data_IF_780812872437
#
_entry.id   IF_780812872437
#
_cell.length_a   1.000
_cell.length_b   1.000
_cell.length_c   1.000
_cell.angle_alpha   90.00
_cell.angle_beta   90.00
_cell.angle_gamma   90.00
#
_symmetry.space_group_name_H-M   'P 1'
#
loop_
_entity.id
_entity.type
_entity.pdbx_description
1 polymer ?
#
# COMPACT_ATOMS: atom_id res chain seq x y z
N UNK A 1 6.16 2.02 17.39
CA UNK A 1 5.43 0.97 17.48
C UNK A 1 6.69 0.10 16.09
N UNK A 2 6.87 -1.00 16.80
CA UNK A 2 7.28 -2.21 15.72
C UNK A 2 6.79 -4.03 16.19
N UNK A 3 7.30 -4.77 15.16
CA UNK A 3 7.24 -6.24 14.77
C UNK A 3 8.31 -6.60 15.96
N UNK A 4 8.38 -7.33 16.89
CA UNK A 4 8.59 -7.93 18.18
C UNK A 4 9.09 -9.62 17.65
N UNK A 5 8.16 -10.18 16.71
CA UNK A 5 8.32 -11.70 16.41
C UNK A 5 7.63 -11.76 15.25
N UNK A 6 8.04 -12.81 14.61
CA UNK A 6 7.71 -12.87 13.29
C UNK A 6 7.47 -14.74 13.75
N UNK A 7 6.53 -15.62 13.05
CA UNK A 7 6.61 -16.79 13.00
C UNK A 7 5.99 -17.69 12.08
N UNK A 8 6.36 -18.28 11.02
CA UNK A 8 5.87 -18.70 10.16
C UNK A 8 5.54 -19.81 10.02
N UNK A 9 4.46 -20.50 9.29
CA UNK A 9 4.16 -22.27 8.92
C UNK A 9 3.61 -22.46 8.17
N UNK A 10 4.11 -23.37 6.76
CA UNK A 10 3.59 -23.40 5.40
C UNK A 10 3.34 -22.52 4.58
N UNK A 11 4.40 -21.51 4.67
CA UNK A 11 3.99 -20.22 3.84
C UNK A 11 5.25 -19.94 3.11
N UNK A 12 4.86 -19.94 1.67
CA UNK A 12 5.44 -20.21 0.01
C UNK A 12 6.81 -21.23 0.64
N UNK A 13 8.07 -20.57 0.58
CA UNK A 13 9.32 -22.12 0.52
C UNK A 13 9.64 -22.00 2.65
N UNK A 14 8.89 -21.16 3.49
CA UNK A 14 8.99 -21.44 4.86
C UNK A 14 8.01 -22.96 4.98
N UNK A 15 8.65 -24.08 5.44
CA UNK A 15 7.79 -25.02 6.01
C UNK A 15 7.35 -24.44 7.89
N UNK A 16 8.74 -24.03 8.73
CA UNK A 16 8.61 -23.36 9.71
C UNK A 16 9.52 -22.32 10.22
N UNK A 17 9.23 -21.82 10.58
CA UNK A 17 10.49 -20.18 10.83
C UNK A 17 10.11 -19.57 12.13
N UNK A 18 10.82 -19.28 12.91
CA UNK A 18 10.30 -18.27 14.56
C UNK A 18 11.52 -17.47 14.60
N UNK A 19 11.23 -16.04 14.64
CA UNK A 19 11.86 -15.11 14.51
C UNK A 19 11.85 -13.78 15.92
N UNK A 20 13.04 -13.24 16.17
CA UNK A 20 12.74 -12.45 17.42
C UNK A 20 13.49 -11.24 16.11
N UNK A 21 12.46 -10.13 16.29
CA UNK A 21 13.30 -8.71 15.16
C UNK A 21 13.30 -7.47 16.56
N UNK A 22 14.73 -6.75 16.39
CA UNK A 22 14.98 -5.68 17.01
C UNK A 22 14.40 -4.22 16.47
N UNK A 23 14.12 -3.73 17.54
CA UNK A 23 13.29 -2.23 17.03
C UNK A 23 14.45 -1.29 16.01
N UNK A 24 15.26 -1.66 15.59
CA UNK A 24 16.07 -0.87 14.48
C UNK A 24 16.48 -1.51 13.24
N UNK A 25 17.41 -1.44 12.48
CA UNK A 25 17.81 -1.99 11.24
C UNK A 25 17.89 -3.85 11.26
N UNK A 26 17.08 -4.34 10.66
CA UNK A 26 17.27 -6.11 10.60
C UNK A 26 18.12 -6.14 9.03
N UNK A 27 18.91 -6.86 8.58
CA UNK A 27 19.34 -6.75 7.62
C UNK A 27 19.13 -8.34 7.28
N UNK A 28 18.13 -8.79 6.29
CA UNK A 28 18.36 -10.40 5.66
C UNK A 28 19.41 -10.21 4.56
N UNK A 29 20.13 -11.44 4.71
CA UNK A 29 20.94 -11.33 3.99
C UNK A 29 20.84 -12.86 3.21
N UNK A 30 21.62 -13.57 1.88
CA UNK A 30 21.46 -14.79 1.55
C UNK A 30 21.49 -15.15 -0.16
N UNK A 31 21.86 -15.96 -1.16
CA UNK A 31 21.17 -15.54 -2.10
C UNK A 31 20.01 -14.94 -2.98
N UNK A 32 19.85 -15.14 -4.05
CA UNK A 32 18.39 -15.25 -4.78
C UNK A 32 17.27 -16.24 -5.11
N UNK A 33 16.45 -16.08 -4.49
CA UNK A 33 15.22 -16.71 -4.69
C UNK A 33 15.58 -18.05 -3.41
N UNK A 34 16.12 -17.50 -2.16
CA UNK A 34 16.32 -18.18 -0.59
C UNK A 34 15.05 -17.83 0.22
N UNK A 35 13.99 -16.63 -0.15
CA UNK A 35 12.66 -16.95 0.24
C UNK A 35 12.93 -15.30 1.57
N UNK A 36 14.15 -14.81 0.88
CA UNK A 36 14.14 -13.37 1.52
C UNK A 36 13.05 -11.95 1.86
N UNK A 37 12.68 -12.12 0.14
CA UNK A 37 11.17 -11.39 -0.38
C UNK A 37 9.74 -11.97 0.50
N UNK A 38 9.96 -13.12 0.68
CA UNK A 38 8.61 -13.94 1.09
C UNK A 38 8.90 -13.87 2.54
N UNK A 39 9.91 -13.53 3.17
CA UNK A 39 9.59 -13.24 4.83
C UNK A 39 8.86 -12.18 4.67
N UNK A 40 9.45 -10.52 4.16
CA UNK A 40 8.40 -9.47 3.51
C UNK A 40 7.43 -9.13 3.24
N UNK A 41 7.12 -10.42 2.04
CA UNK A 41 5.56 -10.92 2.15
C UNK A 41 4.65 -10.85 3.49
N UNK A 42 5.15 -11.84 4.12
CA UNK A 42 4.73 -12.22 5.04
C UNK A 42 4.49 -11.27 6.03
N UNK A 43 5.27 -10.39 6.52
CA UNK A 43 4.99 -9.03 7.16
C UNK A 43 3.87 -8.10 6.31
N UNK A 44 4.18 -7.53 5.43
CA UNK A 44 3.23 -6.76 4.37
C UNK A 44 1.99 -7.65 4.48
N UNK A 45 1.36 -9.02 4.68
CA UNK A 45 0.51 -9.59 4.44
C UNK A 45 -0.33 -9.39 6.01
N UNK A 46 0.69 -9.71 7.06
CA UNK A 46 0.00 -9.53 8.41
C UNK A 46 -0.43 -8.08 8.29
N UNK A 47 0.23 -7.00 7.69
CA UNK A 47 -0.61 -5.79 7.85
C UNK A 47 -1.43 -5.32 6.93
N UNK A 48 -1.55 -5.80 5.94
CA UNK A 48 -2.76 -5.85 5.19
C UNK A 48 -3.82 -6.74 4.81
N UNK A 49 -3.66 -8.01 4.92
CA UNK A 49 -3.86 -8.82 4.68
C UNK A 49 -4.29 -9.46 3.46
N UNK A 50 -3.15 -8.49 2.51
CA UNK A 50 -3.11 -8.85 1.13
C UNK A 50 -1.65 -9.04 1.05
N UNK A 51 -1.61 -9.83 -0.53
CA UNK A 51 -0.14 -9.84 -0.59
C UNK A 51 0.27 -8.93 -1.52
N UNK A 52 1.12 -8.10 -1.79
CA UNK A 52 1.67 -6.99 -2.61
C UNK A 52 2.29 -7.79 -4.51
N UNK A 53 1.97 -9.27 -4.06
CA UNK A 53 2.86 -10.03 -4.98
C UNK A 53 1.60 -11.08 -6.07
N UNK A 54 0.63 -11.47 -5.32
CA UNK A 54 -0.24 -12.13 -5.70
C UNK A 54 -1.66 -11.66 -5.43
N UNK A 55 -2.83 -11.73 -6.27
CA UNK A 55 -3.98 -11.43 -5.80
C UNK A 55 -4.69 -12.96 -5.40
N UNK A 56 -3.70 -14.22 -5.40
CA UNK A 56 -4.44 -15.25 -5.17
C UNK A 56 -3.94 -16.12 -3.88
N UNK A 57 -4.71 -15.78 -2.43
CA UNK A 57 -4.11 -16.74 -1.13
C UNK A 57 -3.80 -17.87 -1.02
N UNK A 58 -4.17 -18.82 -2.12
CA UNK A 58 -3.45 -19.81 -2.05
C UNK A 58 -2.01 -20.19 -2.45
N UNK A 59 -1.95 -19.05 -3.57
CA UNK A 59 -0.51 -19.44 -3.95
C UNK A 59 0.94 -19.13 -3.33
N UNK A 60 0.39 -18.58 -1.68
CA UNK A 60 1.35 -18.05 -0.63
C UNK A 60 0.99 -18.85 0.21
N UNK A 61 0.55 -20.54 0.34
CA UNK A 61 0.60 -21.65 0.96
C UNK A 61 1.50 -22.46 0.28
N UNK A 62 2.33 -22.99 0.90
CA UNK A 62 3.40 -24.20 0.53
C UNK A 62 2.94 -25.43 -0.21
N UNK A 63 3.57 -25.72 -0.81
CA UNK A 63 3.03 -26.78 -1.82
C UNK A 63 3.20 -27.79 -0.75
N UNK A 64 1.96 -28.50 -1.19
CA UNK A 64 1.54 -29.77 -0.29
C UNK A 64 0.61 -29.60 0.88
N UNK A 65 1.03 -28.62 1.22
CA UNK A 65 0.14 -28.08 2.52
C UNK A 65 -1.41 -27.52 1.75
N UNK A 66 -2.24 -27.85 3.47
CA UNK A 66 -3.97 -27.36 3.01
C UNK A 66 -3.99 -25.88 3.45
N UNK A 67 -3.20 -25.33 4.42
CA UNK A 67 -3.08 -23.93 5.06
C UNK A 67 -1.81 -23.46 5.37
N UNK A 68 -1.63 -22.36 5.22
CA UNK A 68 -0.59 -21.44 6.26
C UNK A 68 -0.98 -20.51 7.42
N UNK A 69 0.20 -20.64 8.11
CA UNK A 69 -0.12 -19.64 9.18
C UNK A 69 0.87 -18.40 9.41
N UNK A 70 0.66 -16.70 9.44
CA UNK A 70 1.89 -15.84 9.51
C UNK A 70 1.19 -15.41 11.12
N UNK A 71 1.95 -15.40 12.17
CA UNK A 71 2.34 -15.02 13.27
C UNK A 71 2.91 -14.02 13.46
N UNK A 72 2.57 -12.83 14.19
CA UNK A 72 3.59 -11.60 14.68
C UNK A 72 3.25 -11.12 15.85
N UNK A 73 4.05 -10.49 16.84
CA UNK A 73 4.15 -9.71 18.22
C UNK A 73 4.04 -8.29 17.47
N UNK A 74 3.73 -7.34 17.94
CA UNK A 74 3.60 -6.11 17.49
C UNK A 74 3.67 -5.40 19.26
N UNK A 75 4.53 -4.49 18.72
CA UNK A 75 4.85 -3.64 20.21
C UNK A 75 4.78 -2.29 19.92
N UNK A 76 3.52 -1.81 20.92
CA UNK A 76 2.87 -0.87 20.93
C UNK A 76 3.16 0.31 22.22
N UNK A 77 4.21 1.22 22.87
CA UNK A 77 4.37 1.48 24.11
C UNK A 77 4.76 0.42 24.81
N UNK A 78 4.11 0.30 25.86
CA UNK A 78 4.38 -0.95 26.76
C UNK A 78 3.34 -2.23 26.51
N UNK A 79 2.87 -2.35 25.66
CA UNK A 79 2.08 -3.45 25.39
C UNK A 79 2.57 -4.26 24.25
N UNK A 80 2.38 -5.41 24.30
CA UNK A 80 2.76 -6.61 23.29
C UNK A 80 1.72 -7.21 22.64
N UNK A 81 0.82 -7.27 21.71
CA UNK A 81 -0.07 -7.46 20.97
C UNK A 81 -0.10 -8.61 19.82
N UNK A 82 -0.56 -9.72 20.04
CA UNK A 82 -0.35 -10.94 19.12
C UNK A 82 -1.35 -10.66 17.47
N UNK A 83 -0.83 -10.83 16.27
CA UNK A 83 -1.49 -10.68 15.02
C UNK A 83 -1.45 -11.90 14.63
N UNK A 84 -2.48 -13.07 13.97
CA UNK A 84 -2.51 -13.92 13.12
C UNK A 84 -3.18 -13.55 12.15
N UNK A 85 -3.08 -14.50 10.73
CA UNK A 85 -3.21 -14.76 9.56
C UNK A 85 -3.55 -16.07 9.36
N UNK A 86 -4.59 -16.93 8.98
CA UNK A 86 -4.56 -18.13 8.94
C UNK A 86 -5.17 -18.60 7.00
N UNK A 87 -4.12 -18.84 6.38
CA UNK A 87 -4.80 -19.10 4.86
C UNK A 87 -4.98 -20.70 4.62
N UNK A 88 -6.27 -20.78 4.15
CA UNK A 88 -6.60 -22.36 3.52
C UNK A 88 -7.47 -22.15 2.22
N UNK A 89 -7.82 -23.12 1.66
CA UNK A 89 -8.60 -23.22 0.51
C UNK A 89 -10.14 -23.32 1.36
N UNK A 90 -10.84 -23.13 2.72
CA UNK A 90 -11.91 -22.11 2.72
C UNK A 90 -11.99 -20.55 3.19
N UNK A 91 -10.76 -20.16 3.07
CA UNK A 91 -10.25 -18.46 3.22
C UNK A 91 -9.40 -18.53 3.89
N UNK A 92 -9.89 -17.11 4.17
CA UNK A 92 -8.73 -16.59 5.02
C UNK A 92 -9.51 -15.64 6.64
N UNK A 93 -8.72 -16.51 7.36
CA UNK A 93 -9.06 -15.95 8.81
C UNK A 93 -7.92 -15.08 9.72
N UNK A 94 -8.28 -14.04 10.01
CA UNK A 94 -7.53 -12.57 10.86
C UNK A 94 -7.71 -12.77 12.13
N UNK A 95 -6.93 -13.18 13.64
CA UNK A 95 -6.96 -12.86 14.87
C UNK A 95 -6.38 -11.51 14.86
N UNK A 96 -6.95 -11.32 15.64
CA UNK A 96 -6.45 -9.74 16.79
C UNK A 96 -6.63 -9.91 18.33
N UNK A 97 -5.49 -10.24 18.92
CA UNK A 97 -5.20 -10.53 20.45
C UNK A 97 -6.03 -11.88 20.85
N UNK A 98 -5.41 -12.77 19.90
CA UNK A 98 -6.06 -14.15 19.82
C UNK A 98 -7.71 -14.17 19.51
N UNK A 99 -8.50 -12.91 19.19
CA UNK A 99 -9.74 -13.22 18.30
C UNK A 99 -10.43 -12.97 16.92
N UNK A 100 -10.62 -13.61 17.08
CA UNK A 100 -11.14 -14.04 14.96
C UNK A 100 -11.76 -12.11 14.90
N UNK A 101 -11.28 -11.78 13.75
CA UNK A 101 -11.92 -11.08 13.43
C UNK A 101 -13.29 -11.20 12.40
N UNK A 102 -14.28 -10.64 12.67
CA UNK A 102 -15.94 -10.31 11.50
C UNK A 102 -15.58 -10.28 10.32
N UNK A 103 -14.78 -8.92 10.19
CA UNK A 103 -14.24 -8.66 8.94
C UNK A 103 -12.34 -8.15 8.64
N UNK A 104 -11.83 -8.73 8.14
CA UNK A 104 -10.77 -8.35 7.43
C UNK A 104 -10.00 -6.78 7.42
N UNK A 105 -10.81 -5.88 7.19
CA UNK A 105 -11.10 -4.15 7.59
C UNK A 105 -10.77 -4.03 8.98
N UNK A 106 -11.65 -4.71 9.60
CA UNK A 106 -11.49 -4.54 11.47
C UNK A 106 -9.77 -5.32 11.64
N UNK A 107 -9.08 -5.99 11.18
CA UNK A 107 -7.27 -6.23 10.86
C UNK A 107 -6.75 -5.35 10.68
N UNK A 108 -6.99 -5.14 9.56
CA UNK A 108 -6.19 -3.71 8.29
C UNK A 108 -5.57 -2.65 9.55
N UNK A 109 -4.58 -2.23 9.57
CA UNK A 109 -4.07 -0.96 10.47
C UNK A 109 -3.90 -1.28 12.11
N UNK A 110 -3.20 -2.76 12.01
CA UNK A 110 -3.10 -3.07 13.41
C UNK A 110 -1.87 -3.54 13.45
N UNK A 111 -1.03 -3.45 12.26
CA UNK A 111 0.32 -3.14 12.19
C UNK A 111 0.35 -2.25 10.47
N UNK A 112 0.78 -1.21 11.21
CA UNK A 112 1.54 -0.29 9.63
C UNK A 112 2.65 -0.86 8.84
N UNK A 113 2.63 -0.51 7.54
CA UNK A 113 3.97 -1.25 6.89
C UNK A 113 4.14 -0.11 5.93
N UNK A 114 5.25 0.11 5.72
CA UNK A 114 5.40 1.14 4.02
C UNK A 114 6.49 -0.08 3.64
N UNK A 115 5.84 -0.80 2.64
CA UNK A 115 7.09 -1.51 1.43
C UNK A 115 7.74 -0.41 0.33
N UNK A 116 8.82 -0.74 0.31
CA UNK A 116 9.89 -0.24 -0.73
C UNK A 116 10.19 -1.46 -1.84
N UNK A 117 9.80 -1.51 -2.81
CA UNK A 117 10.19 -2.94 -3.87
C UNK A 117 10.52 -2.23 -5.17
N UNK A 118 11.14 -2.63 -6.14
CA UNK A 118 11.47 -2.84 -7.06
C UNK A 118 10.40 -2.43 -7.87
N UNK A 119 8.94 -2.75 -7.72
CA UNK A 119 7.95 -2.33 -8.46
C UNK A 119 7.05 -1.26 -8.04
N UNK A 120 7.68 -0.52 -6.81
CA UNK A 120 7.39 0.58 -6.93
C UNK A 120 7.51 1.88 -8.29
N UNK A 121 8.45 1.44 -9.26
CA UNK A 121 8.63 2.16 -10.33
C UNK A 121 7.00 1.83 -11.28
N UNK A 122 6.77 1.26 -11.28
CA UNK A 122 4.95 1.17 -11.42
C UNK A 122 3.84 1.68 -11.75
N UNK A 123 4.72 2.70 -10.03
CA UNK A 123 3.74 4.03 -9.50
C UNK A 123 4.04 5.43 -10.82
N UNK A 124 4.99 5.23 -11.33
CA UNK A 124 5.09 6.38 -12.67
C UNK A 124 4.79 5.49 -13.69
N UNK A 125 5.23 4.88 -14.03
CA UNK A 125 5.21 4.58 -15.55
C UNK A 125 4.20 3.36 -16.15
N UNK A 126 2.98 3.28 -14.90
CA UNK A 126 2.12 1.87 -14.93
C UNK A 126 0.33 2.32 -14.90
N UNK A 127 -0.25 1.64 -14.83
CA UNK A 127 -1.61 2.27 -14.39
C UNK A 127 -2.13 2.93 -13.83
N UNK A 128 -3.62 3.83 -14.26
CA UNK A 128 -4.31 4.58 -13.10
C UNK A 128 -4.43 3.42 -11.56
N UNK A 129 -4.80 2.91 -12.32
CA UNK A 129 -5.15 1.20 -11.53
C UNK A 129 -3.91 0.75 -10.15
N UNK A 130 -2.76 0.86 -10.85
CA UNK A 130 -1.93 1.14 -9.49
C UNK A 130 -1.69 2.01 -8.45
N UNK A 131 -1.68 3.20 -9.04
CA UNK A 131 -1.76 4.42 -7.96
C UNK A 131 -2.43 4.61 -7.33
N UNK A 132 -4.21 4.30 -7.43
CA UNK A 132 -5.15 4.07 -6.85
C UNK A 132 -4.90 3.09 -6.26
N UNK A 133 -3.88 1.66 -6.01
CA UNK A 133 -3.87 0.78 -5.28
C UNK A 133 -3.40 0.86 -4.47
N UNK A 134 -1.93 1.96 -4.55
CA UNK A 134 -1.45 3.02 -3.72
C UNK A 134 -2.00 3.34 -2.35
N UNK A 135 -2.69 4.67 -2.90
CA UNK A 135 -3.25 5.48 -2.32
C UNK A 135 -4.06 4.64 -1.73
N UNK A 136 -4.95 3.72 -1.73
CA UNK A 136 -5.97 2.79 -1.26
C UNK A 136 -5.40 2.32 -0.02
N UNK A 137 -4.34 1.65 -0.35
CA UNK A 137 -3.34 0.97 0.60
C UNK A 137 -2.62 1.54 2.05
N UNK A 138 -2.40 2.83 1.62
CA UNK A 138 -1.73 3.97 2.33
C UNK A 138 -2.77 4.24 3.52
N UNK A 139 -3.91 4.84 2.87
CA UNK A 139 -5.27 5.26 3.53
C UNK A 139 -5.74 4.18 4.68
N UNK A 140 -5.79 3.04 3.25
CA UNK A 140 -6.80 1.62 4.15
C UNK A 140 -5.90 1.79 5.43
N UNK A 141 -4.74 1.18 5.84
CA UNK A 141 -3.99 1.43 6.67
C UNK A 141 -4.17 2.32 7.93
N UNK A 142 -4.15 3.76 7.70
CA UNK A 142 -4.00 4.91 8.27
C UNK A 142 -5.39 5.38 8.66
N UNK A 143 -6.43 4.86 7.86
CA UNK A 143 -7.81 5.92 7.93
C UNK A 143 -9.14 4.79 8.00
N UNK A 144 -9.54 4.09 9.22
CA UNK A 144 -10.83 3.27 9.38
C UNK A 144 -11.87 3.86 8.54
N UNK A 145 -12.20 4.74 8.42
CA UNK A 145 -13.28 4.97 7.85
C UNK A 145 -13.06 5.38 6.34
N UNK A 146 -12.04 5.72 6.07
CA UNK A 146 -11.51 5.81 4.66
C UNK A 146 -11.64 3.83 4.47
N UNK A 147 -11.58 3.18 4.44
CA UNK A 147 -11.30 1.70 4.18
C UNK A 147 -12.66 1.45 4.16
N UNK A 148 -13.72 1.85 5.41
CA UNK A 148 -14.83 1.15 5.29
C UNK A 148 -15.74 2.17 4.19
N UNK A 149 -15.33 2.76 3.78
CA UNK A 149 -16.19 4.12 2.55
C UNK A 149 -15.95 3.33 1.83
N UNK A 150 -14.57 3.10 0.97
CA UNK A 150 -13.95 2.36 0.24
C UNK A 150 -14.68 0.59 -0.43
N UNK A 151 -14.23 -0.03 1.01
CA UNK A 151 -15.26 -1.11 0.82
C UNK A 151 -16.69 -1.30 0.10
N UNK A 152 -17.53 -0.14 1.04
CA UNK A 152 -18.96 -0.10 0.67
C UNK A 152 -19.34 0.45 -0.95
N UNK A 153 -18.23 1.73 -1.14
CA UNK A 153 -18.29 2.33 -2.50
C UNK A 153 -17.91 0.63 -3.70
N UNK A 154 -16.97 0.26 -3.03
CA UNK A 154 -16.51 -1.36 -4.19
C UNK A 154 -18.01 -2.04 -4.45
N UNK A 155 -18.81 -2.30 -3.64
CA UNK A 155 -19.66 -3.28 -3.16
C UNK A 155 -21.24 -2.22 -3.96
N UNK A 156 -21.35 -1.26 -3.83
CA UNK A 156 -22.36 -0.17 -4.30
C UNK A 156 -22.38 -0.03 -5.69
N UNK A 157 -20.77 0.10 -6.25
CA UNK A 157 -20.62 0.21 -7.55
C UNK A 157 -20.39 -1.41 -8.29
N UNK A 158 -20.38 -2.28 -7.88
CA UNK A 158 -20.72 -3.80 -8.23
C UNK A 158 -22.46 -4.32 -8.05
N UNK A 159 -22.67 -3.20 -7.11
CA UNK A 159 -24.78 -3.42 -7.25
C UNK A 159 -25.12 -2.49 -8.26
N UNK A 160 -25.03 -0.91 -8.86
CA UNK A 160 -25.23 -0.09 -9.63
C UNK A 160 -24.77 -1.01 -10.68
N UNK A 161 -23.48 -1.26 -11.38
CA UNK A 161 -23.15 -1.69 -12.50
C UNK A 161 -23.77 -2.97 -13.12
N UNK A 162 -23.97 -4.12 -11.82
CA UNK A 162 -25.44 -5.29 -12.30
C UNK A 162 -26.51 -4.84 -12.64
N UNK A 163 -27.11 -3.69 -12.07
CA UNK A 163 -28.71 -3.22 -12.28
C UNK A 163 -28.13 -2.30 -13.79
N UNK A 164 -26.83 -1.49 -14.04
CA UNK A 164 -27.62 -1.07 -15.24
C UNK A 164 -26.95 -2.37 -16.33
N UNK A 165 -26.48 -3.66 -16.66
CA UNK A 165 -26.33 -4.26 -17.41
C UNK A 165 -28.11 -5.19 -17.26
N UNK A 166 -28.40 -5.00 -16.35
CA UNK A 166 -30.25 -5.91 -16.43
C UNK A 166 -31.07 -4.42 -17.04
N UNK A 167 -30.77 -3.31 -16.79
CA UNK A 167 -31.80 -1.79 -17.66
C UNK A 167 -31.53 -2.33 -18.65
N UNK A 168 -29.92 -2.28 -19.44
CA UNK A 168 -29.48 -2.71 -20.78
C UNK A 168 -30.47 -3.81 -21.85
N UNK A 169 -30.42 -5.08 -20.83
CA UNK A 169 -30.92 -5.84 -20.95
C UNK A 169 -32.69 -6.49 -21.15
N UNK A 170 -33.03 -5.30 -20.81
CA UNK A 170 -34.79 -4.95 -20.25
C UNK A 170 -34.78 -5.88 -19.29
N UNK A 171 -34.16 -6.58 -18.40
CA UNK A 171 -34.62 -6.95 -17.29
C UNK A 171 -35.28 -6.40 -16.37
N UNK A 172 -34.66 -5.22 -15.83
CA UNK A 172 -34.81 -4.03 -15.36
C UNK A 172 -35.93 -2.73 -15.98
N UNK A 173 -36.61 -2.02 -14.71
CA UNK A 173 -36.72 -0.92 -15.58
C UNK A 173 -37.15 0.38 -14.54
N UNK A 174 -36.67 0.18 -13.58
CA UNK A 174 -37.10 0.83 -12.14
C UNK A 174 -35.96 2.09 -12.39
N UNK A 175 -35.79 2.80 -12.87
CA UNK A 175 -34.63 4.22 -12.84
C UNK A 175 -34.35 4.56 -11.12
N UNK A 176 -35.76 4.75 -10.60
CA UNK A 176 -35.98 5.23 -9.28
C UNK A 176 -34.54 3.94 -8.09
N UNK A 177 -34.68 3.18 -8.37
CA UNK A 177 -33.66 2.58 -7.61
C UNK A 177 -32.57 2.20 -8.39
N UNK A 178 -32.10 2.97 -9.38
CA UNK A 178 -30.74 3.34 -10.05
C UNK A 178 -30.19 4.59 -9.24
N UNK A 179 -31.13 5.73 -9.22
CA UNK A 179 -30.68 6.72 -8.66
C UNK A 179 -30.78 6.62 -6.91
N UNK A 180 -31.02 6.04 -5.97
CA UNK A 180 -31.07 5.54 -4.71
C UNK A 180 -29.94 4.93 -4.78
N UNK A 181 -29.27 4.18 -5.34
CA UNK A 181 -28.10 3.50 -5.54
C UNK A 181 -26.95 4.07 -5.90
N UNK A 182 -27.02 4.98 -6.54
CA UNK A 182 -26.44 6.48 -7.30
C UNK A 182 -26.07 7.35 -6.07
N UNK A 183 -26.88 7.75 -5.32
CA UNK A 183 -27.02 8.69 -4.29
C UNK A 183 -25.93 8.26 -3.13
N UNK A 184 -26.72 6.74 -2.57
CA UNK A 184 -25.48 5.92 -1.70
C UNK A 184 -24.08 5.74 -1.88
N UNK A 185 -23.64 5.72 -3.65
CA UNK A 185 -22.30 5.31 -4.24
C UNK A 185 -21.50 7.07 -3.94
N UNK A 186 -22.22 8.12 -4.44
CA UNK A 186 -22.17 9.43 -4.22
C UNK A 186 -21.57 9.85 -3.08
N UNK A 187 -22.65 8.73 -1.75
CA UNK A 187 -21.61 9.68 -0.26
C UNK A 187 -20.78 8.94 0.06
N UNK A 188 -20.63 7.80 -0.65
CA UNK A 188 -18.95 6.99 -0.14
C UNK A 188 -18.15 7.70 -1.11
N UNK A 189 -18.60 8.05 -2.20
CA UNK A 189 -17.46 8.29 -3.47
C UNK A 189 -16.73 9.90 -2.63
N UNK A 190 -17.94 10.70 -2.34
CA UNK A 190 -17.11 12.11 -1.24
C UNK A 190 -16.07 11.80 0.08
N UNK A 191 -16.25 10.86 0.72
CA UNK A 191 -15.45 10.53 2.04
C UNK A 191 -14.32 10.23 0.98
N UNK A 192 -14.35 9.00 0.08
CA UNK A 192 -13.44 8.80 -0.28
C UNK A 192 -12.21 9.94 -0.91
N UNK A 193 -13.02 10.92 -1.98
CA UNK A 193 -11.94 11.87 -2.99
C UNK A 193 -11.70 12.59 -1.44
N UNK A 194 -12.68 13.16 -1.15
CA UNK A 194 -11.72 14.19 0.56
C UNK A 194 -10.52 13.99 0.88
N UNK A 195 -10.43 12.53 1.48
CA UNK A 195 -9.18 11.60 2.02
C UNK A 195 -8.18 11.48 1.12
N UNK A 196 -8.36 11.35 -0.22
CA UNK A 196 -7.46 11.40 -1.54
C UNK A 196 -7.10 12.62 -1.74
N UNK A 197 -7.41 13.89 -1.56
CA UNK A 197 -6.89 15.34 -1.87
C UNK A 197 -5.98 15.71 -0.74
N UNK A 198 -6.71 15.51 0.52
CA UNK A 198 -6.03 16.02 1.94
C UNK A 198 -5.03 14.35 1.67
N UNK A 199 -4.71 13.91 1.42
CA UNK A 199 -3.69 12.95 1.42
C UNK A 199 -2.67 13.44 0.17
N UNK A 200 -3.10 13.50 -0.77
CA UNK A 200 -2.15 13.96 -1.54
C UNK A 200 -1.51 15.23 -1.39
N UNK A 201 -2.13 16.12 -1.14
CA UNK A 201 -1.93 17.75 -0.75
C UNK A 201 -0.90 17.71 0.18
N UNK A 202 -1.05 16.54 1.55
CA UNK A 202 0.44 16.39 2.52
C UNK A 202 1.19 16.06 2.17
N UNK A 203 1.06 14.53 1.57
CA UNK A 203 2.14 14.13 1.08
C UNK A 203 2.79 15.34 0.13
N UNK A 204 2.24 15.55 -0.98
CA UNK A 204 3.33 15.84 -1.64
C UNK A 204 4.20 17.10 -1.38
N UNK A 205 3.61 17.87 -0.10
CA UNK A 205 4.29 18.97 0.24
C UNK A 205 5.84 18.40 0.98
N UNK A 206 5.57 16.91 1.43
CA UNK A 206 6.69 16.35 1.90
C UNK A 206 7.29 15.52 1.31
N UNK A 207 7.09 15.36 0.12
CA UNK A 207 7.99 14.73 -0.69
C UNK A 207 8.36 15.58 -1.88
N UNK A 208 7.99 16.80 -2.34
CA UNK A 208 8.73 17.62 -2.40
C UNK A 208 9.72 18.11 -1.52
N UNK A 209 9.43 18.43 -0.78
CA UNK A 209 10.82 18.99 0.05
C UNK A 209 11.71 17.62 0.35
N UNK A 210 11.84 16.60 0.24
CA UNK A 210 12.85 15.12 -0.20
C UNK A 210 13.22 15.53 -1.13
N UNK A 211 12.50 15.23 -2.68
CA UNK A 211 12.96 15.42 -3.63
C UNK A 211 13.88 16.73 -4.03
N UNK A 212 13.39 17.56 -3.54
CA UNK A 212 14.22 19.00 -4.04
C UNK A 212 15.22 18.39 -2.85
N UNK A 213 15.85 18.28 -1.91
CA UNK A 213 17.27 17.63 -1.25
C UNK A 213 17.67 16.71 -2.10
N UNK A 214 17.32 15.48 -2.54
CA UNK A 214 18.14 14.26 -3.36
C UNK A 214 18.07 14.58 -4.52
N UNK A 215 17.59 15.82 -5.25
CA UNK A 215 17.77 16.33 -6.69
C UNK A 215 18.77 17.36 -6.66
N UNK A 216 19.93 17.48 -5.24
CA UNK A 216 20.37 18.88 -5.24
C UNK A 216 19.96 20.18 -5.83
N UNK A 217 18.52 20.91 -5.03
CA UNK A 217 17.80 21.46 -5.32
C UNK A 217 17.69 22.05 -6.81
N UNK A 218 17.30 21.04 -7.72
CA UNK A 218 17.16 21.20 -9.39
C UNK A 218 15.54 21.13 -9.65
N UNK A 219 14.91 20.13 -9.12
CA UNK A 219 13.99 19.64 -9.14
C UNK A 219 13.01 19.78 -8.29
N UNK A 220 11.32 20.46 -8.69
CA UNK A 220 10.40 20.49 -7.99
C UNK A 220 9.28 19.27 -8.19
N UNK A 221 9.00 18.69 -7.42
CA UNK A 221 7.75 17.73 -7.65
C UNK A 221 6.79 18.22 -6.97
N UNK A 222 5.94 17.88 -7.70
CA UNK A 222 4.44 18.26 -7.26
C UNK A 222 3.19 17.06 -7.39
N UNK A 223 2.55 16.87 -7.15
CA UNK A 223 1.57 16.00 -7.01
C UNK A 223 0.24 16.13 -7.29
N UNK A 224 -0.59 15.39 -8.59
CA UNK A 224 -1.87 16.30 -8.54
C UNK A 224 -2.72 15.23 -8.66
N UNK A 225 -4.31 14.89 -7.97
CA UNK A 225 -5.24 14.33 -8.16
C UNK A 225 -5.80 14.68 -9.10
N UNK A 226 -5.92 13.75 -10.73
CA UNK A 226 -6.52 14.08 -11.64
C UNK A 226 -8.21 13.41 -11.86
N UNK A 227 -9.36 13.97 -11.60
CA UNK A 227 -10.90 13.75 -11.54
C UNK A 227 -10.65 12.58 -12.89
N UNK A 228 -11.99 12.01 -12.91
CA UNK A 228 -12.22 10.76 -14.00
C UNK A 228 -13.04 11.58 -15.42
N UNK A 229 -13.16 12.86 -15.20
CA UNK A 229 -14.14 13.47 -16.11
C UNK A 229 -13.57 15.19 -15.86
N UNK A 230 -13.37 15.61 -16.96
CA UNK A 230 -12.99 17.45 -16.92
C UNK A 230 -14.13 18.38 -16.62
N UNK A 231 -15.39 17.63 -16.14
CA UNK A 231 -16.82 18.24 -15.83
C UNK A 231 -16.34 17.64 -13.73
N UNK A 232 -16.15 17.31 -13.15
CA UNK A 232 -15.46 16.83 -11.97
C UNK A 232 -14.42 18.15 -11.55
N UNK A 233 -14.82 19.10 -10.98
CA UNK A 233 -13.52 19.75 -10.21
C UNK A 233 -13.78 20.20 -8.32
N UNK A 234 -12.80 18.96 -7.93
CA UNK A 234 -12.94 18.72 -6.89
C UNK A 234 -12.72 19.85 -5.72
N UNK A 235 -12.16 21.22 -6.18
CA UNK A 235 -11.78 22.05 -5.57
C UNK A 235 -12.60 23.17 -5.67
N UNK A 236 -13.80 22.95 -6.70
CA UNK A 236 -14.38 23.99 -7.39
C UNK A 236 -15.38 24.08 -5.98
N UNK A 237 -16.61 25.51 -5.20
CA UNK A 237 -16.82 25.71 -4.75
C UNK A 237 -18.44 25.31 -4.80
N UNK A 238 -19.03 24.56 -5.79
CA UNK A 238 -19.60 23.00 -5.63
C UNK A 238 -19.15 22.00 -5.02
N UNK A 239 -20.46 21.59 -4.26
CA UNK A 239 -20.26 20.27 -3.72
C UNK A 239 -20.24 19.01 -4.30
N UNK A 240 -19.03 18.35 -4.10
CA UNK A 240 -18.54 16.60 -5.03
C UNK A 240 -20.21 16.06 -5.24
N UNK A 241 -20.96 16.04 -3.82
CA UNK A 241 -22.18 15.50 -4.10
C UNK A 241 -23.01 16.04 -5.15
N UNK A 242 -23.03 17.25 -5.47
CA UNK A 242 -23.76 17.94 -6.51
C UNK A 242 -23.09 17.89 -7.97
N UNK A 243 -21.75 17.80 -7.86
CA UNK A 243 -21.41 17.62 -9.08
C UNK A 243 -21.34 16.56 -9.79
N UNK A 244 -21.04 14.94 -8.94
CA UNK A 244 -21.64 13.29 -9.34
C UNK A 244 -23.37 13.63 -9.55
N UNK A 245 -24.38 14.51 -8.69
CA UNK A 245 -25.35 13.96 -9.33
C UNK A 245 -25.53 14.52 -10.69
N UNK A 246 -25.66 15.61 -11.43
CA UNK A 246 -25.51 16.29 -12.36
C UNK A 246 -24.30 15.24 -13.38
N UNK A 247 -23.34 14.71 -12.85
CA UNK A 247 -22.78 13.87 -14.56
C UNK A 247 -23.37 12.82 -14.56
N UNK A 248 -23.99 12.06 -13.19
CA UNK A 248 -24.62 10.79 -13.68
C UNK A 248 -26.51 10.90 -13.61
N UNK A 249 -26.91 11.84 -13.94
CA UNK A 249 -28.06 12.29 -14.02
C UNK A 249 -27.89 12.52 -16.35
N UNK A 250 -26.71 13.54 -16.82
CA UNK A 250 -26.64 13.64 -17.85
C UNK A 250 -25.91 12.59 -18.88
N UNK A 251 -25.30 11.42 -17.49
CA UNK A 251 -24.75 10.05 -18.86
C UNK A 251 -25.88 8.88 -18.20
N UNK A 252 -26.65 8.91 -17.66
CA UNK A 252 -27.44 7.56 -17.11
C UNK A 252 -27.50 7.02 -18.69
N UNK A 253 -28.10 7.59 -19.71
CA UNK A 253 -28.39 6.47 -20.55
C UNK A 253 -26.91 5.66 -21.51
N UNK A 254 -25.85 6.57 -21.71
CA UNK A 254 -24.31 5.90 -21.84
C UNK A 254 -23.98 4.52 -21.06
N UNK A 255 -24.18 5.16 -18.85
CA UNK A 255 -23.76 3.92 -18.76
C UNK A 255 -24.66 3.30 -18.75
N UNK A 256 -26.27 2.97 -18.95
CA UNK A 256 -27.23 1.87 -18.89
C UNK A 256 -26.44 1.04 -20.55
N UNK A 257 -26.00 1.79 -21.65
CA UNK A 257 -25.96 0.89 -23.03
C UNK A 257 -24.35 0.20 -22.81
N UNK A 258 -23.63 0.70 -21.81
CA UNK A 258 -22.36 -0.06 -21.52
C UNK A 258 -22.51 -1.18 -20.47
N UNK A 259 -23.60 -0.63 -19.59
CA UNK A 259 -23.37 -1.50 -18.41
C UNK A 259 -22.35 -1.63 -17.47
N UNK A 260 -21.96 -0.46 -17.37
CA UNK A 260 -20.87 0.34 -16.45
C UNK A 260 -20.55 1.69 -15.83
N UNK A 261 -20.00 1.69 -14.68
CA UNK A 261 -20.39 3.21 -14.08
C UNK A 261 -19.12 3.95 -14.39
N UNK A 262 -19.39 5.34 -15.48
CA UNK A 262 -17.74 5.78 -16.08
C UNK A 262 -17.14 6.67 -14.83
N UNK A 263 -18.15 7.14 -13.87
CA UNK A 263 -17.02 8.43 -13.23
C UNK A 263 -17.10 8.10 -11.86
N UNK A 264 -16.14 8.49 -10.94
CA UNK A 264 -16.01 8.10 -10.04
C UNK A 264 -14.56 7.77 -9.17
N UNK A 265 -13.96 8.00 -7.87
CA UNK A 265 -12.67 7.40 -7.33
C UNK A 265 -12.22 6.56 -7.94
N UNK A 266 -13.26 5.48 -8.16
CA UNK A 266 -12.56 4.01 -8.97
C UNK A 266 -11.77 4.20 -10.18
N UNK A 267 -12.08 5.62 -11.08
CA UNK A 267 -11.28 6.17 -12.41
C UNK A 267 -10.69 7.38 -12.45
N UNK A 268 -10.22 7.98 -11.13
CA UNK A 268 -9.79 9.10 -10.76
C UNK A 268 -8.19 8.51 -10.89
N UNK A 269 -7.23 9.48 -10.84
CA UNK A 269 -5.82 9.22 -11.35
C UNK A 269 -5.17 10.12 -10.48
N UNK A 270 -3.84 9.46 -10.26
CA UNK A 270 -2.32 10.98 -9.35
C UNK A 270 -1.73 10.50 -10.61
N UNK A 271 -1.45 11.87 -10.64
CA UNK A 271 -0.14 12.44 -11.12
C UNK A 271 1.13 12.95 -11.14
N UNK A 272 2.26 12.71 -11.59
CA UNK A 272 3.35 13.22 -11.02
C UNK A 272 4.25 14.41 -12.05
N UNK A 273 4.75 15.65 -11.22
CA UNK A 273 4.94 16.52 -12.04
C UNK A 273 6.96 16.76 -11.46
N UNK A 274 7.47 16.68 -12.73
CA UNK A 274 8.64 17.47 -12.44
C UNK A 274 9.16 18.75 -12.95
N UNK A 275 8.77 20.17 -12.41
CA UNK A 275 9.32 21.04 -13.34
C UNK A 275 7.83 21.38 -14.04
N UNK A 276 6.77 21.06 -13.72
CA UNK A 276 5.58 21.39 -14.45
C UNK A 276 5.89 20.35 -15.27
N UNK A 277 6.49 19.54 -15.72
CA UNK A 277 6.46 18.13 -16.56
C UNK A 277 5.96 17.26 -16.03
N UNK A 278 5.24 16.08 -17.08
CA UNK A 278 4.62 15.09 -16.58
C UNK A 278 5.65 13.92 -16.46
N UNK A 279 5.89 13.37 -15.13
CA UNK A 279 6.62 12.46 -15.06
C UNK A 279 7.00 11.33 -15.62
N UNK A 280 5.29 10.63 -16.05
CA UNK A 280 5.49 9.67 -16.87
C UNK A 280 5.87 9.38 -17.73
N UNK A 281 6.08 10.68 -18.89
CA UNK A 281 6.22 10.54 -20.25
C UNK A 281 8.15 11.37 -20.16
N UNK A 282 8.43 11.83 -19.42
CA UNK A 282 9.84 12.85 -19.69
C UNK A 282 10.82 12.51 -18.19
N UNK A 283 10.45 11.99 -17.47
CA UNK A 283 11.12 11.70 -16.03
C UNK A 283 12.34 10.91 -16.92
N UNK A 284 13.71 10.99 -16.43
CA UNK A 284 14.65 9.96 -16.89
C UNK A 284 14.30 8.78 -15.65
N UNK A 285 14.97 7.48 -15.73
CA UNK A 285 15.12 6.67 -14.66
C UNK A 285 15.58 7.02 -13.64
N UNK A 286 16.78 7.99 -13.73
CA UNK A 286 17.14 7.70 -12.32
C UNK A 286 16.02 9.29 -11.52
N UNK A 287 15.05 10.04 -12.32
CA UNK A 287 14.57 11.17 -11.88
C UNK A 287 13.30 10.42 -11.14
N UNK A 288 13.12 9.01 -11.81
CA UNK A 288 11.58 8.00 -11.19
C UNK A 288 12.25 7.56 -9.82
N UNK A 289 13.26 7.30 -10.18
CA UNK A 289 13.88 6.55 -9.01
C UNK A 289 13.92 7.86 -7.54
N UNK A 290 14.38 8.63 -7.58
CA UNK A 290 14.09 9.75 -7.13
C UNK A 290 12.91 10.01 -6.78
N UNK A 291 11.57 10.24 -7.35
CA UNK A 291 11.04 10.49 -7.15
C UNK A 291 9.98 9.25 -5.91
N UNK A 292 9.88 7.60 -6.94
CA UNK A 292 9.93 7.15 -5.55
C UNK A 292 10.21 7.40 -4.23
N UNK A 293 11.76 7.14 -4.01
CA UNK A 293 12.40 7.36 -2.77
C UNK A 293 11.72 8.07 -2.26
N UNK A 294 11.67 9.32 -2.37
CA UNK A 294 10.37 10.57 -1.93
C UNK A 294 9.06 10.53 -1.42
N UNK A 295 8.30 10.13 -1.94
CA UNK A 295 7.49 9.15 -2.03
C UNK A 295 7.51 8.18 -0.98
N UNK A 296 7.85 7.27 -0.71
CA UNK A 296 8.46 6.35 0.44
C UNK A 296 8.73 6.96 1.76
N UNK A 297 9.63 8.09 1.95
CA UNK A 297 9.95 8.13 2.69
C UNK A 297 8.97 9.19 3.45
N UNK A 298 8.21 10.51 2.34
CA UNK A 298 7.09 10.75 2.71
C UNK A 298 6.12 9.93 3.58
N UNK A 299 5.76 9.01 3.17
CA UNK A 299 5.17 8.25 3.74
C UNK A 299 5.37 7.89 4.86
N UNK A 300 6.21 7.33 5.12
CA UNK A 300 6.66 7.33 6.54
C UNK A 300 6.19 8.31 7.23
N UNK A 301 6.93 9.63 7.05
CA UNK A 301 6.55 10.87 8.03
C UNK A 301 4.85 11.69 8.05
N UNK A 302 4.07 10.72 6.67
CA UNK A 302 3.05 11.56 7.07
C UNK A 302 1.88 10.96 7.78
N UNK A 303 2.50 9.26 7.55
CA UNK A 303 1.83 8.60 8.87
C UNK A 303 2.03 8.19 10.21
N UNK A 304 3.64 8.73 10.76
CA UNK A 304 4.07 9.37 12.21
C UNK A 304 3.13 10.69 12.31
N UNK A 305 3.04 11.53 11.42
CA UNK A 305 2.21 12.72 12.06
C UNK A 305 0.58 12.85 11.87
N UNK A 306 0.04 11.76 11.41
CA UNK A 306 -1.34 11.15 11.87
C UNK A 306 -1.63 10.35 12.88
N UNK A 307 -0.50 9.68 13.05
CA UNK A 307 -0.70 7.97 14.53
C UNK A 307 0.15 8.12 15.46
N UNK A 308 1.18 9.44 15.70
CA UNK A 308 2.78 9.43 16.39
C UNK A 308 2.97 8.24 16.55
N UNK A 309 2.87 7.48 15.60
CA UNK A 309 4.14 6.01 15.40
C UNK A 309 4.22 5.78 13.98
N UNK A 310 5.56 5.37 14.16
CA UNK A 310 6.29 5.49 12.61
C UNK A 310 5.68 3.80 12.32
N UNK A 311 5.41 3.41 11.06
CA UNK A 311 5.09 2.05 10.87
C UNK A 311 6.48 1.26 10.48
N UNK A 312 6.18 0.32 10.70
CA UNK A 312 7.61 -0.84 9.84
C UNK A 312 8.03 -0.64 8.32
N UNK A 313 9.21 0.06 8.35
CA UNK A 313 9.65 0.03 6.85
C UNK A 313 10.16 -1.07 6.37
N UNK A 314 10.29 -1.82 5.03
CA UNK A 314 10.25 -3.62 4.44
C UNK A 314 11.13 -2.81 2.90
N UNK A 315 12.32 -3.32 3.36
CA UNK A 315 13.18 -3.09 1.98
C UNK A 315 13.36 -3.93 1.38
N UNK A 316 12.98 -4.15 -0.26
CA UNK A 316 13.21 -5.40 -0.34
C UNK A 316 13.90 -5.26 -1.91
N UNK A 317 15.53 -5.12 -1.63
CA UNK A 317 16.76 -5.20 -2.84
C UNK A 317 16.95 -4.02 -3.16
N UNK A 318 16.15 -3.06 -2.78
CA UNK A 318 16.41 -1.56 -3.11
C UNK A 318 17.22 -0.75 -3.47
N UNK A 319 18.70 -1.21 -2.54
CA UNK A 319 19.52 -0.76 -2.49
C UNK A 319 20.30 -0.68 -3.66
N UNK A 320 20.42 -1.06 -3.99
CA UNK A 320 21.19 -2.03 -5.61
C UNK A 320 20.74 -1.00 -6.48
N UNK A 321 19.52 -0.59 -6.21
CA UNK A 321 18.61 0.12 -7.30
C UNK A 321 19.46 1.60 -6.90
N UNK A 322 20.27 2.21 -5.85
CA UNK A 322 20.23 3.91 -5.48
C UNK A 322 21.73 3.61 -5.35
N UNK A 323 22.43 4.97 -5.64
CA UNK A 323 23.61 5.44 -5.81
C UNK A 323 23.67 5.67 -4.13
N UNK A 324 25.32 6.07 -4.08
CA UNK A 324 25.27 6.26 -2.50
C UNK A 324 24.73 7.32 -1.95
N UNK A 325 24.64 8.62 -2.59
CA UNK A 325 23.98 9.37 -1.80
C UNK A 325 22.63 9.44 -1.64
N UNK A 326 21.74 8.51 -2.48
CA UNK A 326 20.69 8.09 -2.48
C UNK A 326 20.44 7.30 -0.98
N UNK A 327 21.37 6.49 -1.16
CA UNK A 327 21.63 5.56 0.16
C UNK A 327 21.33 6.41 1.17
N UNK A 328 22.73 7.20 1.75
CA UNK A 328 22.77 7.92 2.80
C UNK A 328 21.64 8.28 2.86
N UNK A 329 21.09 9.13 2.41
CA UNK A 329 19.98 9.98 2.90
C UNK A 329 18.44 8.74 3.10
N UNK A 330 18.31 7.92 2.32
CA UNK A 330 17.43 6.66 3.00
C UNK A 330 17.67 6.31 4.56
N UNK A 331 19.21 6.02 4.30
CA UNK A 331 19.47 5.43 5.84
C UNK A 331 19.83 6.55 6.98
N UNK A 332 19.72 7.91 6.77
CA UNK A 332 19.94 8.90 7.49
C UNK A 332 18.40 9.52 8.06
N UNK A 333 17.52 9.43 7.22
CA UNK A 333 16.04 9.44 7.38
C UNK A 333 15.58 8.63 8.36
N UNK A 334 15.59 7.54 8.09
CA UNK A 334 15.16 6.07 9.07
C UNK A 334 15.65 5.84 10.13
N UNK A 335 17.15 5.80 10.35
CA UNK A 335 18.34 5.44 11.65
C UNK A 335 17.71 5.60 12.59
N UNK A 336 17.31 5.26 14.19
CA UNK A 336 16.83 5.55 15.37
C UNK A 336 15.69 6.09 15.32
N UNK A 337 14.57 5.84 14.21
CA UNK A 337 12.89 6.04 14.32
C UNK A 337 12.34 5.21 13.90
N UNK A 338 12.73 4.23 12.86
CA UNK A 338 11.94 3.47 11.70
C UNK A 338 12.39 1.96 12.10
N UNK A 339 11.55 1.24 12.63
CA UNK A 339 12.07 -0.35 12.69
C UNK A 339 12.07 -0.60 10.97
N UNK A 340 13.20 -1.21 10.59
CA UNK A 340 13.70 -1.51 9.32
C UNK A 340 13.96 -2.89 9.03
N UNK A 341 13.17 -3.45 8.09
CA UNK A 341 13.52 -4.79 7.71
C UNK A 341 14.74 -4.64 6.36
N UNK A 342 15.35 -4.70 5.82
CA UNK A 342 16.09 -4.91 4.37
C UNK A 342 16.69 -6.00 4.07
N UNK A 343 16.22 -6.65 2.69
CA UNK A 343 16.62 -7.42 1.79
C UNK A 343 17.85 -7.56 1.42
N UNK A 344 18.93 -7.94 0.84
CA UNK A 344 20.02 -7.79 -0.17
C UNK A 344 20.82 -9.12 -0.19
N UNK A 345 21.35 -9.46 -1.36
CA UNK A 345 22.01 -10.33 -1.72
C UNK A 345 23.57 -10.83 -0.94
N UNK A 346 24.51 -9.04 -0.64
CA UNK A 346 25.28 -8.84 -0.12
C UNK A 346 25.41 -8.02 1.06
N UNK A 347 25.81 -8.17 2.00
CA UNK A 347 26.55 -7.03 3.05
C UNK A 347 27.33 -6.12 2.37
N UNK A 348 28.10 -6.19 1.44
CA UNK A 348 29.19 -5.77 0.58
C UNK A 348 28.71 -4.30 0.31
N UNK A 349 27.37 -4.42 -0.28
CA UNK A 349 26.31 -3.44 -0.92
C UNK A 349 26.06 -2.33 0.42
N UNK A 350 26.00 -2.46 1.34
CA UNK A 350 25.72 -1.88 2.93
C UNK A 350 27.05 -1.01 3.35
N UNK A 351 26.95 0.40 3.24
CA UNK A 351 28.35 1.04 4.13
C UNK A 351 27.46 0.72 5.75
N UNK A 352 27.94 -0.34 5.78
CA UNK A 352 28.11 -0.71 7.13
C UNK A 352 28.39 0.13 8.41
N UNK A 353 29.59 1.04 7.86
CA UNK A 353 30.16 1.62 8.93
C UNK A 353 29.38 2.93 9.55
N UNK A 354 28.22 3.01 9.09
CA UNK A 354 27.03 3.91 9.81
C UNK A 354 25.77 3.16 10.59
N UNK A 355 26.20 1.60 10.65
CA UNK A 355 24.89 1.06 11.34
C UNK A 355 25.44 0.32 12.76
N UNK A 356 25.95 1.08 13.71
CA UNK A 356 26.31 0.54 14.88
C UNK A 356 25.65 -0.46 15.76
N UNK A 357 24.51 -0.76 15.39
CA UNK A 357 23.15 -1.36 16.10
C UNK A 357 22.06 -2.30 15.02
N UNK A 358 22.71 -2.92 13.88
CA UNK A 358 21.84 -3.89 12.95
C UNK A 358 22.14 -4.87 13.45
N UNK A 359 21.04 -6.12 13.38
CA UNK A 359 20.56 -6.81 13.79
C UNK A 359 20.94 -8.09 11.97
N UNK A 360 21.68 -8.71 11.82
CA UNK A 360 21.79 -9.62 10.63
C UNK A 360 21.40 -11.02 11.04
N UNK A 361 20.47 -11.62 10.03
CA UNK A 361 19.80 -12.99 9.75
C UNK A 361 20.30 -12.76 8.12
N UNK A 362 20.81 -14.44 7.89
CA UNK A 362 21.42 -15.10 7.07
C UNK A 362 20.28 -15.78 6.60
N UNK A 363 19.31 -16.19 5.24
CA UNK A 363 18.70 -16.92 5.06
C UNK A 363 18.92 -17.75 3.70
N UNK A 364 18.73 -19.27 3.65
CA UNK A 364 19.23 -20.39 3.14
C UNK A 364 17.99 -21.54 3.06
N UNK A 365 17.13 -21.78 1.75
CA UNK A 365 16.63 -22.32 1.54
C UNK A 365 15.55 -22.87 2.93
N UNK A 366 14.80 -21.55 2.74
CA UNK A 366 13.88 -21.01 3.96
C UNK A 366 14.02 -21.39 5.42
N UNK A 367 15.16 -20.87 5.63
CA UNK A 367 15.69 -20.69 7.03
C UNK A 367 16.50 -20.07 7.74
N UNK A 368 16.30 -19.54 8.34
CA UNK A 368 17.64 -18.57 9.06
C UNK A 368 18.42 -19.47 9.72
N UNK A 369 19.80 -19.30 9.13
CA UNK A 369 20.97 -19.56 9.83
C UNK A 369 21.59 -18.58 10.75
N UNK A 370 21.87 -18.84 12.11
CA UNK A 370 22.89 -18.01 12.60
C UNK A 370 24.29 -17.99 12.29
N UNK A 371 24.75 -17.02 12.11
CA UNK A 371 26.46 -17.06 11.87
C UNK A 371 27.29 -16.87 13.16
N UNK A 372 26.98 -18.93 13.67
CA UNK A 372 27.48 -18.83 15.07
C UNK A 372 27.05 -20.52 15.36
N UNK A 373 27.78 -21.42 14.80
CA UNK A 373 28.39 -22.67 14.85
C UNK A 373 29.41 -22.99 13.90
#
# INVERSE_FOLDING_TARGET
MYLSKLSLKNFRNYSQLDIQLNPGLTILTGENAQGKTNLLEAIFLLSLAKSHRTNHDMDMIQWGSDYAIIQGKVKKNSYEIPLEIQLSKKGKIAKFNYQDQAKLSQFIGKLNVVLFAPEDMQLIKGSPSLRRQFIDAELGQAQPLYLQSLLQYHRLLKQRNTYLKQLREKQAKDLIYLDIISDQLIEHAEIIINYRLDFIEHIGKIANKIHHNLSLNRDELTLFYRASSSKLDYQSKETIKKQFSDIFFENRQRDIDFGITHYGPHRDDLLFFINDTVAQNFASQGQQRTIILSLKLAELEWMYRLNQDYPVLLLDDVLSELDDQRQLVLMQTIENKVQTILTTASIDQIHLENLSNSQLLKIADGQIINEGD
#
